data_IF_093749053370
#
_entry.id   IF_093749053370
#
_cell.length_a   1.000
_cell.length_b   1.000
_cell.length_c   1.000
_cell.angle_alpha   90.00
_cell.angle_beta   90.00
_cell.angle_gamma   90.00
#
_symmetry.space_group_name_H-M   'P 1'
#
loop_
_entity.id
_entity.type
_entity.pdbx_description
1 polymer ?
#
# COMPACT_ATOMS: atom_id res chain seq x y z
N UNK A 1 -0.53 12.43 6.81
CA UNK A 1 -1.86 11.91 6.68
C UNK A 1 -2.83 13.43 6.33
N UNK A 2 -3.68 13.34 5.70
CA UNK A 2 -4.70 14.40 6.06
C UNK A 2 -5.72 13.89 7.09
N UNK A 3 -6.47 15.32 8.01
CA UNK A 3 -7.24 14.56 8.41
C UNK A 3 -8.11 13.88 8.16
N UNK A 4 -9.02 13.18 9.07
CA UNK A 4 -10.57 12.49 8.06
C UNK A 4 -11.47 13.58 8.32
N UNK A 5 -12.55 13.60 7.33
CA UNK A 5 -13.86 14.13 7.18
C UNK A 5 -14.59 13.64 8.37
N UNK A 6 -15.68 14.34 8.98
CA UNK A 6 -16.55 13.79 9.58
C UNK A 6 -17.29 12.17 9.33
N UNK A 7 -17.42 12.56 8.36
CA UNK A 7 -18.09 10.91 7.40
C UNK A 7 -17.18 9.79 7.96
N UNK A 8 -15.77 10.38 7.45
CA UNK A 8 -15.06 8.92 7.70
C UNK A 8 -14.43 8.89 9.09
N UNK A 9 -14.27 9.57 9.90
CA UNK A 9 -14.43 9.32 11.32
C UNK A 9 -15.38 8.63 11.68
N UNK A 10 -16.35 8.58 11.41
CA UNK A 10 -17.75 7.94 11.22
C UNK A 10 -17.93 6.63 11.12
N UNK A 11 -17.22 6.31 9.94
CA UNK A 11 -16.94 4.84 9.07
C UNK A 11 -15.66 3.93 9.97
N UNK A 12 -14.83 4.93 10.07
CA UNK A 12 -13.65 4.02 10.87
C UNK A 12 -14.04 3.84 12.40
N UNK A 13 -15.07 4.74 12.84
CA UNK A 13 -15.80 4.25 14.34
C UNK A 13 -16.92 3.26 14.58
N UNK A 14 -17.60 2.60 12.96
CA UNK A 14 -18.05 1.82 12.51
C UNK A 14 -17.54 0.33 12.53
N UNK A 15 -16.15 0.66 11.72
CA UNK A 15 -15.61 -0.64 11.94
C UNK A 15 -15.14 -1.30 12.78
N UNK A 16 -14.08 -0.21 13.75
CA UNK A 16 -13.63 0.04 14.92
C UNK A 16 -15.02 -1.01 15.96
N UNK A 17 -15.99 -0.98 16.21
CA UNK A 17 -16.94 -1.42 17.23
C UNK A 17 -17.80 -2.46 16.97
N UNK A 18 -17.41 -3.00 15.68
CA UNK A 18 -17.35 -4.22 14.80
C UNK A 18 -16.64 -5.16 15.03
N UNK A 19 -15.42 -4.35 15.23
CA UNK A 19 -14.05 -5.22 15.45
C UNK A 19 -13.77 -5.69 13.95
N UNK A 20 -13.80 -5.15 13.19
CA UNK A 20 -13.62 -5.43 11.50
C UNK A 20 -12.23 -4.78 11.60
N UNK A 21 -11.29 -5.71 11.16
CA UNK A 21 -9.99 -5.22 10.70
C UNK A 21 -9.73 -4.96 9.37
N UNK A 22 -9.24 -3.42 9.48
CA UNK A 22 -9.07 -3.00 8.30
C UNK A 22 -7.65 -1.94 8.05
N UNK A 23 -7.37 -1.89 7.05
CA UNK A 23 -6.19 -0.65 6.96
C UNK A 23 -6.40 0.42 5.85
N UNK A 24 -5.84 1.19 6.23
CA UNK A 24 -6.23 2.84 5.07
C UNK A 24 -5.37 2.43 3.90
N UNK A 25 -5.90 2.80 2.65
CA UNK A 25 -5.51 3.20 1.29
C UNK A 25 -5.01 4.45 1.19
N UNK A 26 -3.75 4.66 1.33
CA UNK A 26 -3.44 6.41 0.81
C UNK A 26 -2.60 6.74 -0.24
N UNK A 27 -3.33 7.30 -0.43
CA UNK A 27 -3.62 7.98 -2.13
C UNK A 27 -2.25 9.17 -1.96
N UNK A 28 -0.87 9.02 -2.26
CA UNK A 28 0.18 10.03 -2.69
C UNK A 28 -0.38 10.86 -3.85
N UNK A 29 0.39 12.11 -3.90
CA UNK A 29 0.29 13.13 -5.26
C UNK A 29 0.80 12.19 -6.50
N UNK A 30 2.53 11.80 -6.01
CA UNK A 30 3.11 10.83 -6.71
C UNK A 30 2.33 9.86 -7.30
N UNK A 31 1.71 9.04 -6.69
CA UNK A 31 0.71 8.07 -7.19
C UNK A 31 -0.19 8.40 -7.36
N UNK A 32 -0.72 9.45 -7.59
CA UNK A 32 -2.48 10.01 -8.24
C UNK A 32 -1.43 10.42 -9.62
N UNK A 33 -0.26 11.34 -9.97
CA UNK A 33 0.42 11.95 -10.63
C UNK A 33 0.66 11.35 -11.95
N UNK A 34 1.13 10.08 -11.46
CA UNK A 34 1.64 8.74 -12.20
C UNK A 34 0.72 7.48 -12.34
N UNK A 35 -0.53 7.53 -12.24
CA UNK A 35 -1.56 6.78 -12.10
C UNK A 35 -0.70 4.87 -11.74
N UNK A 36 -0.24 5.19 -10.56
CA UNK A 36 0.41 4.26 -9.75
C UNK A 36 -0.09 4.47 -8.60
N UNK A 37 -0.77 3.48 -8.00
CA UNK A 37 -1.21 2.76 -6.56
C UNK A 37 -0.27 1.94 -6.00
N UNK A 38 0.39 2.07 -5.20
CA UNK A 38 1.77 1.25 -4.32
C UNK A 38 1.27 0.81 -2.95
N UNK A 39 1.30 0.10 -2.94
CA UNK A 39 0.60 -0.58 -0.88
C UNK A 39 1.48 0.15 -0.52
N UNK A 40 1.31 1.14 0.57
CA UNK A 40 2.11 1.71 1.61
C UNK A 40 2.58 0.47 2.63
N UNK A 41 3.23 1.15 3.67
CA UNK A 41 4.36 0.39 4.55
C UNK A 41 2.80 -0.07 5.51
N UNK A 42 2.45 1.04 5.46
CA UNK A 42 0.92 0.14 6.98
C UNK A 42 -0.20 -0.65 5.95
N UNK A 43 -0.20 -0.40 4.98
CA UNK A 43 -0.72 -1.82 3.88
C UNK A 43 -0.28 -2.92 3.31
N UNK A 44 0.82 -3.01 3.62
CA UNK A 44 2.16 -4.14 2.98
C UNK A 44 2.09 -5.02 4.69
N UNK A 45 2.05 -4.49 5.90
CA UNK A 45 1.98 -5.12 6.89
C UNK A 45 1.04 -5.32 7.29
N UNK A 46 -0.06 -4.63 7.09
CA UNK A 46 -1.65 -5.38 7.38
C UNK A 46 -1.95 -6.88 6.56
N UNK A 47 -1.43 -6.60 4.68
CA UNK A 47 -1.24 -8.26 4.08
C UNK A 47 -0.83 -8.87 4.82
N UNK A 48 0.77 -8.56 5.23
CA UNK A 48 1.73 -9.73 5.73
C UNK A 48 0.69 -10.58 7.00
N UNK A 49 0.19 -9.74 8.18
CA UNK A 49 -0.40 -10.00 9.37
C UNK A 49 -1.24 -11.06 8.69
N UNK A 50 -2.53 -10.35 8.02
CA UNK A 50 -3.41 -11.09 7.45
C UNK A 50 -3.53 -12.57 6.84
N UNK A 51 -2.11 -12.56 6.24
CA UNK A 51 -1.79 -13.94 5.21
C UNK A 51 -1.86 -13.77 3.98
N UNK A 52 -2.91 -12.30 3.68
CA UNK A 52 -3.28 -12.03 1.78
C UNK A 52 -1.76 -12.62 1.58
N UNK A 53 -0.43 -11.35 1.74
CA UNK A 53 0.65 -11.09 0.73
C UNK A 53 1.87 -10.78 1.25
N UNK A 54 3.19 -11.66 0.78
CA UNK A 54 4.09 -11.12 1.55
C UNK A 54 5.04 -10.30 0.43
N UNK A 55 5.47 -8.88 0.82
CA UNK A 55 6.13 -8.29 0.08
C UNK A 55 7.86 -8.49 -0.40
N UNK A 56 8.04 -9.07 1.06
CA UNK A 56 9.63 -9.71 1.17
C UNK A 56 10.06 -10.85 -0.21
N UNK A 57 8.74 -11.40 -0.52
CA UNK A 57 8.83 -12.65 -1.31
C UNK A 57 8.42 -11.94 -2.68
N UNK A 58 8.13 -10.79 -2.96
CA UNK A 58 7.79 -10.46 -4.19
C UNK A 58 9.06 -10.47 -5.34
N UNK A 59 8.63 -11.40 -5.84
CA UNK A 59 9.76 -11.34 -7.44
C UNK A 59 9.64 -10.28 -7.66
N UNK A 60 10.82 -9.58 -8.23
CA UNK A 60 11.26 -8.21 -9.19
C UNK A 60 10.57 -8.72 -10.60
N UNK A 61 9.66 -7.43 -10.87
CA UNK A 61 9.34 -7.99 -12.40
C UNK A 61 10.02 -8.04 -13.45
N UNK A 62 9.28 -8.57 -14.75
CA UNK A 62 10.12 -9.35 -15.98
C UNK A 62 11.47 -8.60 -16.40
N UNK A 63 12.16 -7.09 -15.87
CA UNK A 63 12.82 -6.35 -15.86
C UNK A 63 14.19 -7.01 -15.12
N UNK A 64 14.07 -7.49 -14.14
CA UNK A 64 15.38 -7.92 -13.86
C UNK A 64 16.11 -9.44 -13.53
N UNK A 65 14.71 -10.55 -14.38
CA UNK A 65 14.95 -11.70 -14.72
C UNK A 65 15.83 -11.83 -15.53
N UNK A 66 15.94 -11.11 -16.73
CA UNK A 66 16.32 -10.94 -17.98
C UNK A 66 18.12 -10.24 -17.87
N UNK A 67 18.47 -10.20 -16.96
CA UNK A 67 19.73 -9.85 -16.61
C UNK A 67 20.67 -8.93 -17.57
N UNK A 68 19.74 -7.76 -17.88
CA UNK A 68 19.81 -6.31 -18.61
C UNK A 68 20.55 -5.59 -17.74
N UNK A 69 21.35 -5.83 -16.93
CA UNK A 69 21.80 -4.38 -15.92
C UNK A 69 22.64 -3.74 -16.55
N UNK A 70 21.84 -2.53 -17.60
CA UNK A 70 22.78 -1.09 -17.73
C UNK A 70 22.72 -0.46 -16.80
N UNK A 71 23.44 -0.26 -15.78
CA UNK A 71 23.75 1.11 -15.04
C UNK A 71 23.26 2.44 -15.10
N UNK A 72 22.30 3.09 -14.51
CA UNK A 72 22.30 4.39 -14.92
C UNK A 72 22.41 4.98 -13.40
N UNK A 73 23.95 5.07 -13.46
CA UNK A 73 24.49 6.26 -12.59
C UNK A 73 23.64 7.50 -12.99
N UNK A 74 23.07 8.02 -12.78
CA UNK A 74 22.82 9.91 -11.57
C UNK A 74 21.18 9.79 -11.25
#
# INVERSE_FOLDING_TARGET
MRPFTAFEQENVRFLVNLNVRFTQVEITPTGLSKSILDATAPMRAYFLEEGIHNYEEQRCGIWWSAGVLGKRTI
#
